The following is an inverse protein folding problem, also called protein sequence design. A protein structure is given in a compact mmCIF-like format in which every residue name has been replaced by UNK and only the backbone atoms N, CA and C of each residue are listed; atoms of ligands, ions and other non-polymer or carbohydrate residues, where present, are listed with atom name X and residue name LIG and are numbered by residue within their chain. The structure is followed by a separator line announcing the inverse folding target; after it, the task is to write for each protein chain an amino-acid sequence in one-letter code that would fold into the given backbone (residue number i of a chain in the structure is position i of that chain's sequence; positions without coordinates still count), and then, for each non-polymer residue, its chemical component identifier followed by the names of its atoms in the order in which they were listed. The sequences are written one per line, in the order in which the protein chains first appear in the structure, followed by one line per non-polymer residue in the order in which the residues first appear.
data_IF_687727509744
#
_entry.id   IF_687727509744
#
_cell.length_a   1.000
_cell.length_b   1.000
_cell.length_c   1.000
_cell.angle_alpha   90.00
_cell.angle_beta   90.00
_cell.angle_gamma   90.00
#
_symmetry.space_group_name_H-M   'P 1'
#
loop_
_entity.id
_entity.type
_entity.pdbx_description
1 polymer ?
#
# COMPACT_ATOMS: atom_id res chain seq x y z
N UNK A 1 12.98 -13.92 -4.28
CA UNK A 1 12.51 -11.82 -4.55
C UNK A 1 13.62 -11.33 -3.61
N UNK A 2 14.14 -10.49 -3.92
CA UNK A 2 14.57 -9.43 -3.21
C UNK A 2 13.59 -8.39 -2.73
N UNK A 3 14.42 -7.64 -1.75
CA UNK A 3 13.59 -6.42 -1.80
C UNK A 3 13.29 -5.25 -2.85
N UNK A 4 14.44 -5.03 -3.31
CA UNK A 4 14.52 -4.23 -4.53
C UNK A 4 13.77 -5.13 -5.48
N UNK A 5 13.51 -5.93 -6.13
CA UNK A 5 12.52 -6.33 -6.91
C UNK A 5 11.00 -6.12 -6.69
N UNK A 6 10.83 -6.27 -5.16
CA UNK A 6 9.45 -6.21 -4.19
C UNK A 6 9.07 -4.94 -4.42
N UNK A 7 9.92 -4.53 -4.13
CA UNK A 7 9.98 -2.43 -4.34
C UNK A 7 9.13 -2.35 -5.52
N UNK A 8 10.31 -2.22 -6.65
CA UNK A 8 10.03 -2.09 -7.91
C UNK A 8 8.65 -2.56 -8.31
N UNK A 9 8.54 -3.11 -7.88
CA UNK A 9 7.04 -4.08 -8.45
C UNK A 9 5.56 -3.38 -7.69
N UNK A 10 5.95 -3.51 -6.54
CA UNK A 10 4.64 -2.73 -6.14
C UNK A 10 4.36 -1.45 -6.45
N UNK A 11 5.67 -0.75 -6.66
CA UNK A 11 6.14 0.67 -6.46
C UNK A 11 4.98 1.19 -8.61
N UNK A 12 5.40 -0.02 -9.46
CA UNK A 12 4.78 0.26 -10.40
C UNK A 12 3.68 -0.03 -10.27
N UNK A 13 2.96 -1.24 -9.54
CA UNK A 13 1.46 -1.34 -9.37
C UNK A 13 0.67 -0.30 -8.68
N UNK A 14 1.09 0.52 -7.95
CA UNK A 14 0.64 1.01 -6.36
C UNK A 14 1.06 2.54 -7.67
N UNK A 15 1.74 2.87 -8.52
CA UNK A 15 1.78 4.59 -9.14
C UNK A 15 0.55 4.36 -10.01
N UNK A 16 0.16 3.19 -10.25
CA UNK A 16 -1.32 3.67 -11.35
C UNK A 16 -2.45 4.03 -10.34
N UNK A 17 -2.60 4.15 -9.65
CA UNK A 17 -3.58 4.64 -8.97
C UNK A 17 -3.84 6.26 -8.73
N UNK A 18 -5.35 6.39 -8.93
CA UNK A 18 -5.36 8.01 -8.95
C UNK A 18 -5.87 8.55 -8.00
N UNK A 19 -5.35 9.48 -7.72
CA UNK A 19 -5.49 9.58 -6.42
C UNK A 19 -5.67 11.27 -5.89
N UNK A 20 -6.05 12.18 -7.02
CA UNK A 20 -6.58 13.48 -7.52
C UNK A 20 -7.13 13.85 -6.77
N UNK A 21 -8.28 12.86 -6.40
CA UNK A 21 -9.57 13.44 -5.75
C UNK A 21 -9.85 13.66 -4.70
N UNK A 22 -8.51 13.25 -4.06
CA UNK A 22 -8.27 12.35 -2.40
C UNK A 22 -7.59 13.87 -1.92
N UNK A 23 -8.86 14.61 -0.67
CA UNK A 23 -7.81 16.05 -0.57
C UNK A 23 -7.20 15.82 0.53
N UNK A 24 -6.88 14.83 0.95
CA UNK A 24 -6.33 14.23 2.74
C UNK A 24 -4.84 14.55 1.94
N UNK A 25 -4.13 14.78 3.32
CA UNK A 25 -2.75 13.89 3.45
C UNK A 25 -2.86 12.84 3.86
N UNK A 26 -2.62 11.63 3.62
CA UNK A 26 -2.14 9.83 3.76
C UNK A 26 -0.92 9.81 3.85
N UNK A 27 -0.55 8.81 4.48
CA UNK A 27 0.67 8.88 5.09
C UNK A 27 1.25 7.02 5.51
N UNK A 28 1.15 6.24 4.72
CA UNK A 28 1.66 4.65 4.95
C UNK A 28 2.57 4.63 4.82
N UNK A 29 2.92 3.63 6.08
CA UNK A 29 4.78 2.73 5.94
C UNK A 29 4.13 1.45 6.28
N UNK A 30 5.29 0.76 4.90
CA UNK A 30 4.62 -0.42 5.16
C UNK A 30 6.24 -1.46 5.56
N UNK A 31 5.93 -2.43 6.32
CA UNK A 31 7.22 -2.73 7.19
C UNK A 31 6.45 -4.35 6.55
N UNK A 32 7.52 -4.91 5.11
CA UNK A 32 7.47 -6.24 4.79
C UNK A 32 8.31 -7.37 5.78
N UNK A 33 7.84 -8.44 5.96
CA UNK A 33 8.32 -9.39 6.77
C UNK A 33 9.03 -9.96 5.38
N UNK A 34 9.43 -11.60 6.28
CA UNK A 34 10.04 -12.82 5.22
C UNK A 34 11.10 -12.23 3.97
N UNK A 35 11.05 -13.02 3.27
CA UNK A 35 12.54 -13.27 2.48
C UNK A 35 12.76 -12.27 1.43
N UNK A 36 11.79 -10.64 1.42
CA UNK A 36 11.85 -9.58 0.79
C UNK A 36 12.07 -8.51 2.15
N UNK A 37 12.22 -8.98 3.28
CA UNK A 37 12.16 -7.97 4.37
C UNK A 37 12.38 -6.42 3.74
N UNK A 38 11.99 -5.81 4.58
CA UNK A 38 12.03 -4.16 4.34
C UNK A 38 10.72 -2.89 4.60
N UNK A 39 11.73 -1.91 4.74
CA UNK A 39 10.54 -0.59 4.69
C UNK A 39 9.99 0.31 3.66
N UNK A 40 9.00 0.46 3.33
CA UNK A 40 8.51 1.40 2.27
C UNK A 40 7.34 2.43 2.61
N UNK A 41 7.36 3.88 2.13
CA UNK A 41 6.11 4.50 2.68
C UNK A 41 5.18 4.65 1.57
N UNK A 42 4.12 4.76 1.48
CA UNK A 42 2.91 5.64 0.44
C UNK A 42 2.45 6.39 1.23
N UNK A 43 2.58 7.68 0.59
CA UNK A 43 2.26 9.02 0.66
C UNK A 43 0.65 9.87 -0.54
N UNK A 44 0.34 10.21 -0.56
CA UNK A 44 -1.08 10.88 -1.11
C UNK A 44 -0.86 12.41 -0.45
N UNK A 45 -0.28 13.26 -1.56
CA UNK A 45 -0.31 14.85 -0.82
C UNK A 45 -0.43 15.68 -1.87
N UNK A 46 -1.18 16.82 -1.78
CA UNK A 46 -1.68 17.44 -3.08
C UNK A 46 -2.19 17.25 -4.06
N UNK A 47 -3.20 15.61 -4.13
CA UNK A 47 -3.48 14.77 -5.15
C UNK A 47 -2.39 14.35 -5.97
N UNK A 48 -1.03 14.11 -5.62
CA UNK A 48 -0.11 13.07 -6.21
C UNK A 48 0.46 12.38 -5.00
N UNK A 49 0.63 10.95 -6.00
CA UNK A 49 1.23 9.51 -4.99
C UNK A 49 3.07 9.93 -4.87
N UNK A 50 3.23 9.06 -3.75
CA UNK A 50 4.59 9.20 -4.01
C UNK A 50 5.28 7.66 -3.48
N UNK A 51 5.71 7.04 -3.64
CA UNK A 51 5.91 5.14 -3.25
C UNK A 51 7.42 5.37 -3.43
N UNK A 52 7.82 5.66 -2.39
CA UNK A 52 9.69 5.88 -1.88
C UNK A 52 9.76 4.39 -0.40
N UNK A 53 11.30 4.16 -1.10
CA UNK A 53 11.78 2.84 -0.08
C UNK A 53 12.41 3.53 1.40
N UNK A 54 11.67 4.22 1.59
CA UNK A 54 12.01 4.85 3.33
C UNK A 54 11.18 4.80 4.55
N UNK A 55 11.27 5.23 5.59
CA UNK A 55 10.52 4.96 6.51
C UNK A 55 9.86 6.47 6.35
N UNK A 56 9.06 6.55 6.37
CA UNK A 56 8.10 7.91 7.03
C UNK A 56 7.91 8.28 8.30
N UNK A 57 8.54 8.99 8.86
CA UNK A 57 8.47 9.74 10.27
C UNK A 57 6.86 9.77 10.64
N UNK A 58 6.38 10.86 10.24
CA UNK A 58 5.04 11.13 10.43
C UNK A 58 4.05 10.50 9.54
N UNK A 59 4.10 8.65 9.55
CA UNK A 59 2.88 8.20 9.26
C UNK A 59 1.77 7.81 9.92
N UNK A 60 0.80 7.99 9.35
CA UNK A 60 -0.85 8.22 9.67
C UNK A 60 -1.09 6.47 10.07
N UNK A 61 -0.27 5.60 9.54
CA UNK A 61 -0.97 3.85 9.51
C UNK A 61 0.58 3.40 9.26
N UNK A 62 1.01 2.32 9.72
CA UNK A 62 1.83 0.98 9.50
C UNK A 62 0.96 -0.38 9.33
N UNK A 63 1.44 -0.73 8.06
CA UNK A 63 0.96 -1.98 7.42
C UNK A 63 1.85 -2.83 7.61
N UNK A 64 1.70 -4.10 8.64
CA UNK A 64 2.89 -5.15 8.42
C UNK A 64 2.40 -6.26 7.74
N UNK A 65 3.28 -7.10 6.96
CA UNK A 65 2.89 -8.12 6.55
C UNK A 65 3.92 -8.93 5.34
N UNK A 66 3.80 -9.78 4.87
CA UNK A 66 5.03 -10.47 4.11
C UNK A 66 4.61 -10.36 2.56
N UNK A 67 5.83 -10.44 2.11
CA UNK A 67 5.78 -10.27 0.35
C UNK A 67 4.55 -11.00 0.01
N UNK A 68 4.17 -11.76 -0.10
CA UNK A 68 3.14 -12.92 -0.51
C UNK A 68 1.59 -11.42 -0.56
N UNK A 69 1.30 -11.23 1.07
CA UNK A 69 0.27 -10.79 0.94
C UNK A 69 -0.01 -9.14 0.95
N UNK A 70 1.10 -8.47 0.52
CA UNK A 70 1.46 -7.20 -0.48
C UNK A 70 1.00 -7.55 -1.57
N UNK A 71 1.81 -9.04 -2.76
CA UNK A 71 1.63 -8.78 -3.75
C UNK A 71 0.11 -8.91 -3.91
N UNK A 72 -0.87 -9.48 -3.18
CA UNK A 72 -1.99 -10.14 -3.32
C UNK A 72 -3.12 -8.68 -3.38
N UNK A 73 -2.44 -7.58 -2.33
CA UNK A 73 -3.38 -6.65 -2.04
C UNK A 73 -2.87 -5.39 -3.46
N UNK A 74 -1.52 -5.77 -3.56
CA UNK A 74 -1.36 -4.64 -4.58
C UNK A 74 -1.85 -4.68 -5.96
N UNK A 75 -2.30 -6.35 -6.00
CA UNK A 75 -2.86 -6.54 -7.62
C UNK A 75 -4.33 -6.43 -7.67
N UNK A 76 -4.87 -6.55 -6.45
CA UNK A 76 -6.58 -6.59 -6.29
C UNK A 76 -7.42 -7.80 -6.11
N UNK A 77 -5.92 -8.79 -5.34
CA UNK A 77 -6.80 -10.20 -5.75
C UNK A 77 -7.42 -10.38 -4.10
N UNK A 78 -6.78 -9.44 -3.09
CA UNK A 78 -7.38 -9.71 -2.14
C UNK A 78 -7.77 -8.04 -1.07
N UNK A 79 -8.35 -8.15 -0.38
CA UNK A 79 -9.01 -6.62 0.07
C UNK A 79 -7.88 -6.74 0.99
N UNK A 80 -7.74 -5.79 1.24
CA UNK A 80 -6.64 -4.83 2.80
C UNK A 80 -7.68 -5.55 3.82
N UNK A 81 -8.83 -5.42 3.97
CA UNK A 81 -9.72 -5.44 5.09
C UNK A 81 -9.83 -6.99 5.61
N UNK A 82 -10.16 -7.56 4.66
CA UNK A 82 -10.32 -9.25 4.39
C UNK A 82 -8.93 -9.53 5.31
N UNK A 83 -7.45 -9.00 4.57
CA UNK A 83 -6.20 -9.74 5.07
C UNK A 83 -6.22 -9.57 6.41
N UNK A 84 -6.40 -8.10 6.95
CA UNK A 84 -6.25 -7.78 8.29
C UNK A 84 -7.43 -8.99 9.35
N UNK A 85 -8.67 -9.28 8.84
CA UNK A 85 -9.85 -10.12 9.39
C UNK A 85 -8.98 -11.13 9.86
N UNK A 86 -8.25 -11.12 8.67
CA UNK A 86 -7.46 -12.76 8.80
C UNK A 86 -6.36 -13.00 9.18
N UNK A 87 -5.79 -11.88 9.79
CA UNK A 87 -4.63 -11.93 11.06
C UNK A 87 -3.20 -12.27 9.86
N UNK A 88 -3.28 -11.91 8.17
CA UNK A 88 -2.33 -11.70 7.63
C UNK A 88 -1.96 -10.46 7.11
N UNK A 89 -2.88 -9.68 7.79
CA UNK A 89 -2.01 -7.57 7.49
C UNK A 89 -2.56 -7.06 9.16
N UNK A 90 -1.10 -6.62 9.62
CA UNK A 90 -1.11 -6.12 11.05
C UNK A 90 -1.32 -4.48 10.54
N UNK A 91 -2.26 -4.02 11.65
CA UNK A 91 -2.23 -2.58 11.14
C UNK A 91 -2.33 -1.79 12.38
N UNK A 92 -1.46 -1.01 12.51
CA UNK A 92 -1.24 0.03 13.44
C UNK A 92 -1.21 1.53 13.35
N UNK A 93 -2.38 2.56 13.50
CA UNK A 93 -2.61 3.91 13.54
C UNK A 93 -3.97 4.00 13.35
N UNK A 94 -4.16 4.97 12.25
CA UNK A 94 -5.64 5.27 12.15
C UNK A 94 -6.60 4.50 11.60
N UNK A 95 -7.46 3.58 11.86
CA UNK A 95 -7.55 2.77 10.95
C UNK A 95 -8.84 3.47 10.08
N UNK A 96 -9.25 4.77 10.44
CA UNK A 96 -10.07 5.46 9.79
C UNK A 96 -9.69 5.84 8.45
N UNK A 97 -8.30 5.92 8.49
CA UNK A 97 -6.99 6.43 7.30
C UNK A 97 -6.79 5.47 6.26
N UNK A 98 -6.74 4.03 7.00
CA UNK A 98 -6.23 2.39 6.61
C UNK A 98 -7.37 2.47 5.81
N UNK A 99 -8.52 2.38 5.87
CA UNK A 99 -9.65 1.90 4.85
C UNK A 99 -9.76 2.79 3.88
N UNK A 100 -9.10 3.87 4.11
CA UNK A 100 -8.87 5.05 2.21
C UNK A 100 -7.48 4.19 1.57
N UNK A 101 -6.77 3.62 2.02
CA UNK A 101 -6.08 2.75 1.17
C UNK A 101 -6.87 1.65 0.29
N UNK A 102 -7.81 0.93 0.78
CA UNK A 102 -9.04 0.22 -0.36
C UNK A 102 -9.45 1.07 -1.54
N UNK A 103 -10.09 2.51 -1.20
CA UNK A 103 -10.55 3.58 -2.39
C UNK A 103 -9.08 3.34 -3.30
N UNK A 104 -8.07 3.27 -2.92
CA UNK A 104 -7.07 3.54 -3.57
C UNK A 104 -6.55 2.49 -4.59
N UNK A 105 -5.92 1.56 -3.35
CA UNK A 105 -6.53 0.32 -4.67
C UNK A 105 -7.67 0.19 -5.61
N UNK A 106 -8.75 0.26 -4.96
CA UNK A 106 -9.68 0.15 -6.32
C UNK A 106 -9.43 0.79 -7.47
N UNK A 107 -9.03 2.32 -7.53
CA UNK A 107 -8.13 3.00 -8.94
C UNK A 107 -7.40 2.31 -9.75
N UNK A 108 -6.46 1.50 -8.62
CA UNK A 108 -5.21 0.42 -9.68
C UNK A 108 -5.97 -0.21 -10.66
N UNK A 109 -6.91 -1.12 -9.59
CA UNK A 109 -7.67 -2.37 -10.24
C UNK A 109 -8.43 -1.94 -11.49
N UNK A 110 -9.42 -0.76 -11.33
CA UNK A 110 -10.01 -0.29 -12.01
C UNK A 110 -9.24 -0.08 -13.79
N UNK A 111 -8.21 0.54 -13.23
CA UNK A 111 -7.10 0.94 -14.47
C UNK A 111 -6.74 -0.42 -14.94
N UNK A 112 -6.03 -1.50 -14.47
CA UNK A 112 -5.85 -2.61 -14.59
C UNK A 112 -7.00 -3.41 -15.73
N UNK A 113 -7.67 -3.49 -15.20
CA UNK A 113 -9.11 -4.34 -15.84
C UNK A 113 -9.81 -3.69 -16.97
N UNK A 114 -9.11 -2.20 -17.48
CA UNK A 114 -9.19 -1.60 -18.81
C UNK A 114 -8.83 -2.36 -19.74
N UNK A 115 -9.50 -2.97 -20.69
CA UNK A 115 -8.89 -3.44 -21.89
C UNK A 115 -8.10 -2.34 -23.30
#
# INVERSE_FOLDING_TARGET
MTYADMFSKVKSELMGADVHNIPEHLAYQFNITGEAAGIFYVEVKEGSLYVEPYEYFDRDVIFTCNVETLEKIASGSVDPVEAFTKGQLQVEGSFEKALKLKDILLTCKKEATNP
#
